data_IF_012495542104
#
_entry.id   IF_012495542104
#
_cell.length_a   1.000
_cell.length_b   1.000
_cell.length_c   1.000
_cell.angle_alpha   90.00
_cell.angle_beta   90.00
_cell.angle_gamma   90.00
#
_symmetry.space_group_name_H-M   'P 1'
#
loop_
_entity.id
_entity.type
_entity.pdbx_description
1 polymer ?
#
# COMPACT_ATOMS: atom_id res chain seq x y z
N UNK A 1 -4.90 0.52 2.57
CA UNK A 1 -5.90 -0.04 1.70
C UNK A 1 -6.79 -0.59 2.82
N UNK A 2 -7.51 0.43 3.33
CA UNK A 2 -8.51 0.29 4.81
C UNK A 2 -9.86 -0.18 4.11
N UNK A 3 -10.53 0.86 3.67
CA UNK A 3 -11.65 0.42 2.57
C UNK A 3 -11.10 0.82 1.04
N UNK A 4 -11.05 -0.97 0.35
CA UNK A 4 -11.12 -0.51 -0.99
C UNK A 4 -12.40 -0.06 -1.62
N UNK A 5 -11.52 1.47 -2.80
CA UNK A 5 -12.48 1.85 -3.64
C UNK A 5 -11.50 1.54 -4.94
N UNK A 6 -12.72 2.57 -5.96
CA UNK A 6 -12.03 2.65 -7.28
C UNK A 6 -10.61 3.06 -7.58
N UNK A 7 -10.17 3.90 -6.68
CA UNK A 7 -8.72 4.44 -6.71
C UNK A 7 -7.71 3.66 -6.27
N UNK A 8 -7.63 2.39 -5.36
CA UNK A 8 -7.06 1.69 -4.73
C UNK A 8 -6.75 0.53 -6.31
N UNK A 9 -8.09 0.08 -7.01
CA UNK A 9 -8.12 -0.94 -8.04
C UNK A 9 -7.70 -0.25 -9.19
N UNK A 10 -7.85 0.81 -9.93
CA UNK A 10 -7.06 1.50 -10.79
C UNK A 10 -5.55 1.68 -10.86
N UNK A 11 -5.32 1.78 -9.71
CA UNK A 11 -3.72 1.69 -8.97
C UNK A 11 -3.08 0.40 -8.99
N UNK A 12 -3.96 -0.59 -8.74
CA UNK A 12 -3.04 -1.88 -8.68
C UNK A 12 -3.18 -2.42 -9.89
N UNK A 13 -4.02 -1.80 -10.73
CA UNK A 13 -4.45 -2.52 -11.89
C UNK A 13 -2.76 -2.21 -12.73
N UNK A 14 -3.30 -0.88 -12.25
CA UNK A 14 -1.76 0.04 -13.38
C UNK A 14 0.03 -0.88 -13.20
N UNK A 15 -0.45 -0.93 -11.84
CA UNK A 15 1.27 -1.33 -11.17
C UNK A 15 1.40 -2.91 -11.71
N UNK A 16 0.07 -3.79 -11.83
CA UNK A 16 0.60 -5.57 -12.26
C UNK A 16 0.57 -4.74 -13.82
N UNK A 17 0.41 -4.06 -15.08
CA UNK A 17 1.08 -4.33 -16.34
C UNK A 17 2.15 -3.32 -16.08
N UNK A 18 3.27 -2.79 -14.91
CA UNK A 18 4.55 -2.59 -15.26
C UNK A 18 5.36 -3.74 -15.07
N UNK A 19 4.98 -5.03 -14.53
CA UNK A 19 5.73 -6.13 -14.17
C UNK A 19 4.84 -7.68 -14.89
N UNK A 20 5.37 -9.05 -14.13
CA UNK A 20 4.63 -10.22 -14.64
C UNK A 20 3.76 -10.79 -13.68
N UNK A 21 3.83 -9.95 -12.58
CA UNK A 21 3.44 -10.63 -10.83
C UNK A 21 3.06 -9.13 -9.64
N UNK A 22 1.91 -9.08 -9.38
CA UNK A 22 1.99 -8.02 -8.08
C UNK A 22 1.69 -8.65 -6.77
N UNK A 23 2.75 -8.14 -5.85
CA UNK A 23 2.64 -8.32 -5.06
C UNK A 23 2.42 -7.37 -3.55
N UNK A 24 1.67 -7.18 -3.12
CA UNK A 24 1.27 -6.09 -1.67
C UNK A 24 1.47 -6.06 -0.79
N UNK A 25 2.54 -5.32 -0.34
CA UNK A 25 2.99 -5.12 1.45
C UNK A 25 1.88 -4.61 2.20
N UNK A 26 1.03 -5.06 2.70
CA UNK A 26 0.09 -4.53 3.78
C UNK A 26 -0.12 -4.00 5.23
N UNK A 27 0.20 -2.96 5.96
CA UNK A 27 0.38 -2.83 7.13
C UNK A 27 -0.42 -3.28 8.29
N UNK A 28 -0.01 -4.14 8.76
CA UNK A 28 -0.58 -5.46 9.90
C UNK A 28 -1.45 -4.17 10.88
N UNK A 29 -2.19 -4.33 11.57
CA UNK A 29 -3.45 -3.67 12.29
C UNK A 29 -2.79 -2.80 13.42
N UNK A 30 -1.64 -3.41 14.08
CA UNK A 30 -0.68 -2.59 14.64
C UNK A 30 0.05 -1.57 14.30
N UNK A 31 -0.08 -1.75 13.01
CA UNK A 31 1.42 -0.97 12.04
C UNK A 31 -0.06 0.19 12.05
N UNK A 32 -1.19 -0.10 11.58
CA UNK A 32 -1.90 1.27 10.93
C UNK A 32 -2.79 2.29 12.46
N UNK A 33 -2.37 1.17 13.56
CA UNK A 33 -2.77 1.98 14.80
C UNK A 33 -1.62 2.86 15.14
N UNK A 34 -0.44 2.82 14.89
CA UNK A 34 0.68 3.68 15.62
C UNK A 34 0.86 4.53 14.08
N UNK A 35 0.52 4.49 12.98
CA UNK A 35 0.71 5.53 12.22
C UNK A 35 -1.11 6.48 12.19
N UNK A 36 -2.00 6.27 11.93
CA UNK A 36 -2.94 6.17 12.06
C UNK A 36 -4.12 6.79 13.37
N UNK A 37 -3.67 6.38 14.75
CA UNK A 37 -4.35 6.13 15.54
C UNK A 37 -5.42 5.03 15.99
N UNK A 38 -5.89 5.13 17.33
CA UNK A 38 -6.20 4.19 17.34
C UNK A 38 -7.65 3.74 17.06
N UNK A 39 -8.31 4.63 15.88
CA UNK A 39 -9.80 4.15 15.44
C UNK A 39 -9.39 3.74 14.25
N UNK A 40 -8.34 3.54 13.74
CA UNK A 40 -7.67 2.51 12.66
C UNK A 40 -6.96 1.63 13.03
N UNK A 41 -7.00 0.27 11.99
CA UNK A 41 -7.84 0.42 10.33
C UNK A 41 -9.49 -0.10 10.91
N UNK A 42 -10.23 0.70 9.73
CA UNK A 42 -11.49 -0.36 10.36
C UNK A 42 -12.14 -1.19 9.64
N UNK A 43 -11.18 -2.03 8.80
CA UNK A 43 -11.13 -3.23 8.11
C UNK A 43 -10.04 -4.07 8.99
N UNK A 44 -10.00 -5.26 9.56
CA UNK A 44 -8.09 -5.57 10.18
C UNK A 44 -7.47 -6.49 8.83
N UNK A 45 -6.37 -6.90 9.28
CA UNK A 45 -5.55 -6.98 8.60
C UNK A 45 -5.83 -8.43 7.66
N UNK A 46 -6.38 -9.66 7.82
CA UNK A 46 -6.77 -10.66 7.91
C UNK A 46 -7.91 -10.10 6.44
N UNK A 47 -9.29 -9.57 6.92
CA UNK A 47 -9.79 -9.23 5.72
C UNK A 47 -9.34 -8.32 4.69
N UNK A 48 -8.44 -7.06 5.28
CA UNK A 48 -7.82 -6.43 4.33
C UNK A 48 -6.68 -6.86 2.94
N UNK A 49 -6.47 -8.17 3.51
CA UNK A 49 -5.89 -8.97 2.38
C UNK A 49 -6.48 -9.98 1.69
N UNK A 50 -7.42 -10.67 2.51
CA UNK A 50 -8.69 -11.15 1.85
C UNK A 50 -9.14 -10.29 0.52
N UNK A 51 -9.54 -9.17 0.52
CA UNK A 51 -10.22 -8.61 -0.39
C UNK A 51 -9.38 -7.87 -1.20
N UNK A 52 -8.00 -7.22 -1.05
CA UNK A 52 -6.73 -7.17 -2.00
C UNK A 52 -6.60 -8.55 -2.88
N UNK A 53 -7.00 -10.07 -2.30
CA UNK A 53 -5.99 -11.04 -2.89
C UNK A 53 -7.70 -11.18 -3.98
N UNK A 54 -8.76 -10.76 -3.80
CA UNK A 54 -9.78 -10.99 -4.77
C UNK A 54 -10.20 -10.37 -5.76
N UNK A 55 -8.88 -9.43 -5.66
CA UNK A 55 -8.69 -8.21 -7.16
C UNK A 55 -8.09 -9.74 -8.54
N UNK A 56 -8.09 -9.14 -9.43
CA UNK A 56 -7.42 -9.93 -10.92
C UNK A 56 -6.38 -9.97 -10.83
N UNK A 57 -5.79 -8.67 -10.61
CA UNK A 57 -4.31 -8.10 -10.42
C UNK A 57 -3.45 -8.22 -9.90
N UNK A 58 -3.73 -8.65 -8.59
CA UNK A 58 -2.98 -9.28 -7.15
C UNK A 58 -2.80 -10.42 -7.25
N UNK A 59 -1.27 -10.57 -6.97
CA UNK A 59 -1.01 -12.22 -7.33
C UNK A 59 -1.09 -12.46 -5.68
N UNK A 60 -0.24 -11.94 -5.05
CA UNK A 60 0.07 -12.06 -3.53
C UNK A 60 -0.07 -11.00 -1.95
N UNK A 61 -0.33 -11.06 -1.24
CA UNK A 61 -0.32 -9.88 -0.22
C UNK A 61 0.52 -10.83 1.25
N UNK A 62 1.74 -10.04 1.17
CA UNK A 62 2.14 -9.98 2.68
C UNK A 62 1.92 -8.79 3.77
N UNK A 63 1.90 -9.25 4.89
CA UNK A 63 1.52 -8.45 6.66
C UNK A 63 3.07 -8.41 6.71
N UNK A 64 2.85 -6.85 7.19
CA UNK A 64 4.50 -6.18 7.62
C UNK A 64 4.32 -5.73 9.15
N UNK A 65 4.98 -6.07 9.98
CA UNK A 65 4.36 -4.92 11.17
C UNK A 65 5.60 -3.88 11.39
N UNK A 66 5.32 -3.13 12.57
CA UNK A 66 5.99 -1.46 12.18
C UNK A 66 6.02 -0.90 11.41
N UNK A 67 6.60 0.48 11.22
CA UNK A 67 5.82 1.99 10.26
C UNK A 67 6.48 1.72 8.97
N UNK A 68 7.37 0.61 9.25
CA UNK A 68 8.19 0.91 8.06
C UNK A 68 8.54 -0.85 7.47
N UNK A 69 8.58 -0.84 6.07
CA UNK A 69 8.62 -2.72 5.03
C UNK A 69 10.32 -2.39 4.67
N UNK A 70 11.13 -1.43 5.37
CA UNK A 70 12.42 -2.43 4.73
C UNK A 70 13.17 -3.59 4.90
N UNK A 71 12.67 -4.02 5.75
CA UNK A 71 13.21 -5.37 5.93
C UNK A 71 12.88 -6.46 4.84
N UNK A 72 11.18 -6.32 4.57
CA UNK A 72 10.39 -7.22 3.61
C UNK A 72 10.97 -6.62 2.34
N UNK A 73 11.27 -5.33 1.98
CA UNK A 73 11.75 -5.38 0.57
C UNK A 73 13.38 -5.34 -0.08
N UNK A 74 14.14 -5.53 1.31
CA UNK A 74 14.87 -6.26 1.32
C UNK A 74 15.23 -7.59 1.10
N UNK A 75 14.11 -8.42 1.85
CA UNK A 75 13.85 -9.93 1.60
C UNK A 75 13.23 -10.33 0.27
N UNK A 76 12.57 -9.76 -0.24
CA UNK A 76 11.52 -9.45 -1.36
C UNK A 76 12.46 -9.61 -2.62
N UNK A 77 13.40 -8.70 -2.36
CA UNK A 77 14.15 -7.91 -3.95
C UNK A 77 13.62 -7.99 -5.49
N UNK A 78 12.23 -7.19 -5.02
CA UNK A 78 11.40 -7.66 -5.90
C UNK A 78 12.38 -6.49 -7.03
N UNK A 79 12.24 -6.45 -8.70
CA UNK A 79 12.40 -5.32 -9.56
C UNK A 79 11.73 -4.90 -10.12
N UNK A 80 10.22 -3.96 -8.97
CA UNK A 80 10.18 -2.72 -9.10
C UNK A 80 9.52 -2.58 -7.70
N UNK A 81 9.47 -1.67 -7.33
CA UNK A 81 8.41 -0.98 -6.15
C UNK A 81 7.71 0.16 -6.85
N UNK A 82 6.48 0.02 -6.36
CA UNK A 82 5.59 1.16 -6.84
C UNK A 82 4.97 1.65 -5.61
N UNK A 83 5.33 3.14 -5.35
CA UNK A 83 4.85 3.72 -4.28
C UNK A 83 3.61 5.07 -4.78
N UNK A 84 2.36 4.75 -4.09
CA UNK A 84 1.41 5.50 -4.74
C UNK A 84 1.86 6.98 -3.84
N UNK A 85 0.45 7.84 -4.61
CA UNK A 85 1.05 9.38 -4.00
C UNK A 85 1.78 10.40 -4.63
N UNK A 86 1.61 11.57 -3.67
CA UNK A 86 3.44 12.50 -4.25
C UNK A 86 4.30 12.16 -3.62
N UNK A 87 5.16 11.05 -3.78
CA UNK A 87 5.96 10.82 -3.40
C UNK A 87 7.06 11.16 -4.27
N UNK A 88 8.62 11.63 -3.57
CA UNK A 88 10.21 11.60 -4.12
C UNK A 88 10.82 10.71 -4.14
N UNK A 89 11.92 10.59 -4.81
CA UNK A 89 13.12 9.94 -3.87
C UNK A 89 13.29 10.73 -2.39
N UNK A 90 13.44 11.92 -2.33
CA UNK A 90 14.01 11.95 -1.00
C UNK A 90 13.09 12.02 0.27
N UNK A 91 11.51 12.22 -0.66
CA UNK A 91 10.36 11.96 0.48
C UNK A 91 10.19 10.59 0.84
N UNK A 92 11.26 9.66 0.36
CA UNK A 92 10.92 8.41 0.60
C UNK A 92 11.45 8.26 1.89
N UNK A 93 10.96 6.89 2.82
CA UNK A 93 11.67 6.58 4.25
C UNK A 93 13.21 6.44 3.92
N UNK A 94 14.22 7.03 4.50
CA UNK A 94 15.48 6.23 4.01
C UNK A 94 16.04 5.61 4.54
N UNK A 95 15.06 4.34 5.31
CA UNK A 95 15.85 3.37 5.53
C UNK A 95 14.79 1.96 4.68
N UNK A 96 13.76 2.34 3.81
CA UNK A 96 13.22 1.95 2.71
C UNK A 96 13.67 2.20 1.57
N UNK A 97 14.11 3.36 1.52
CA UNK A 97 14.88 3.66 -0.06
C UNK A 97 16.59 2.80 0.15
N UNK A 98 16.94 3.08 1.33
CA UNK A 98 18.47 2.20 1.44
C UNK A 98 18.42 0.58 1.00
N UNK A 99 17.25 0.16 0.99
CA UNK A 99 16.77 -1.79 1.00
C UNK A 99 16.37 -1.18 -0.23
N UNK A 100 15.75 -0.89 -1.14
CA UNK A 100 15.39 -0.82 -2.52
C UNK A 100 17.08 -0.84 -3.33
N UNK A 101 17.21 0.18 -2.94
CA UNK A 101 19.24 0.73 -3.90
C UNK A 101 19.74 -0.32 -3.64
N UNK A 102 19.78 -1.44 -2.45
CA UNK A 102 20.58 -2.34 -1.87
C UNK A 102 20.25 -3.64 -2.53
N UNK A 103 19.19 -3.96 -2.76
CA UNK A 103 18.60 -5.09 -3.50
C UNK A 103 18.55 -4.52 -5.07
N UNK A 104 18.43 -3.54 -5.87
CA UNK A 104 18.67 -3.58 -6.89
C UNK A 104 17.33 -2.97 -7.51
N UNK A 105 16.50 -2.69 -6.88
CA UNK A 105 14.84 -2.70 -6.67
C UNK A 105 14.60 -0.88 -7.87
N UNK A 106 13.90 -1.03 -9.05
CA UNK A 106 13.45 -0.09 -9.42
C UNK A 106 12.27 0.83 -8.79
N UNK A 107 12.48 2.16 -8.52
CA UNK A 107 11.79 2.63 -7.52
C UNK A 107 10.76 2.95 -8.90
N UNK A 108 9.22 3.49 -9.21
CA UNK A 108 8.19 3.60 -9.58
C UNK A 108 7.04 4.67 -8.79
N UNK A 109 7.36 5.96 -8.71
CA UNK A 109 5.88 6.75 -8.42
C UNK A 109 4.90 6.87 -9.34
N UNK A 110 3.83 6.12 -8.65
CA UNK A 110 1.87 6.96 -9.15
C UNK A 110 1.76 8.05 -8.27
N UNK A 111 0.87 8.12 -9.21
CA UNK A 111 0.09 9.82 -8.42
C UNK A 111 -1.18 8.83 -7.61
N UNK A 112 -2.10 9.70 -6.88
CA UNK A 112 -2.94 9.25 -6.68
C UNK A 112 -4.20 9.69 -7.41
N UNK A 113 -5.05 8.51 -7.82
CA UNK A 113 -6.39 9.33 -8.57
C UNK A 113 -7.29 9.90 -7.76
N UNK A 114 -7.43 11.09 -8.46
CA UNK A 114 -8.26 12.56 -7.55
C UNK A 114 -9.79 11.98 -7.08
N UNK A 115 -10.29 12.54 -6.02
CA UNK A 115 -11.92 11.49 -6.10
C UNK A 115 -12.26 11.09 -4.74
N UNK A 116 -10.82 10.20 -4.87
CA UNK A 116 -10.94 8.45 -4.27
C UNK A 116 -10.21 8.81 -2.87
N UNK A 117 -10.37 8.34 -1.67
CA UNK A 117 -9.48 8.03 -0.44
C UNK A 117 -10.51 7.07 0.54
N UNK A 118 -10.13 6.46 1.32
CA UNK A 118 -11.02 6.51 2.56
C UNK A 118 -11.24 7.02 3.34
N UNK A 119 -10.96 8.36 3.92
CA UNK A 119 -11.05 8.90 4.44
C UNK A 119 -12.22 10.36 4.03
N UNK A 120 -12.26 9.66 2.39
CA UNK A 120 -13.72 10.66 2.44
C UNK A 120 -14.80 10.24 2.00
N UNK A 121 -14.59 8.37 2.04
CA UNK A 121 -16.04 7.81 2.37
C UNK A 121 -16.39 7.57 3.39
N UNK A 122 -15.41 7.88 4.48
CA UNK A 122 -15.69 8.02 6.23
C UNK A 122 -16.40 8.80 6.63
N UNK A 123 -15.92 10.12 5.90
CA UNK A 123 -16.34 11.60 5.86
C UNK A 123 -18.01 11.66 5.71
N UNK A 124 -18.27 11.20 4.07
CA UNK A 124 -19.54 11.31 3.60
C UNK A 124 -20.31 10.39 4.84
N UNK A 125 -19.74 8.98 5.25
CA UNK A 125 -20.74 8.37 6.13
C UNK A 125 -21.04 9.21 7.65
N UNK A 126 -20.17 9.89 8.07
CA UNK A 126 -20.22 10.85 9.27
C UNK A 126 -21.30 12.08 9.01
N UNK A 127 -20.85 12.44 7.76
CA UNK A 127 -22.44 13.36 7.19
C UNK A 127 -23.59 13.19 6.91
N UNK A 128 -23.70 11.82 6.87
CA UNK A 128 -25.00 11.25 6.45
C UNK A 128 -25.72 10.84 7.73
N UNK A 129 -25.37 10.84 8.97
CA UNK A 129 -25.82 10.38 9.87
C UNK A 129 -26.27 11.71 10.92
#
# INVERSE_FOLDING_TARGET
>A
FDLLHRGHAEYLYESRELGDALLILVNSDASVRDLKGPERPLVDEYNRCYLLSALACVDATVVFDGKRCDRELRELAADLYVKGGDYTLDRLDPAERAALEAAGTKICFKPFIPGFSTTRIVEKIRRSL
#
